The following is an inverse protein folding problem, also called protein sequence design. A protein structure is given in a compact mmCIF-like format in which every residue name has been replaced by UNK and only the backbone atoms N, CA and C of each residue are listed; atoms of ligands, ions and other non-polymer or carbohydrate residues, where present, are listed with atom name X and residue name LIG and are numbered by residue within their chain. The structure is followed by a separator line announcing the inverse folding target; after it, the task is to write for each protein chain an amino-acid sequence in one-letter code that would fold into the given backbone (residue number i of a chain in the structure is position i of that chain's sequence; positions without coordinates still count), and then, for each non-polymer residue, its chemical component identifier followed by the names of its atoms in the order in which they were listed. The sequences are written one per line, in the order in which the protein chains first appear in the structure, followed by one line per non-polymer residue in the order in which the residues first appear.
data_IF_044894396171
#
_entry.id   IF_044894396171
#
_cell.length_a   1.000
_cell.length_b   1.000
_cell.length_c   1.000
_cell.angle_alpha   90.00
_cell.angle_beta   90.00
_cell.angle_gamma   90.00
#
_symmetry.space_group_name_H-M   'P 1'
#
loop_
_entity.id
_entity.type
_entity.pdbx_description
1 polymer ?
#
# COMPACT_ATOMS: atom_id res chain seq x y z
N UNK A 1 4.50 -13.60 5.97
CA UNK A 1 4.48 -13.10 5.19
C UNK A 1 5.11 -11.68 5.05
N UNK A 2 4.10 -10.69 6.25
CA UNK A 2 3.93 -9.16 6.18
C UNK A 2 4.40 -8.77 7.85
N UNK A 3 5.48 -9.30 8.58
CA UNK A 3 5.83 -8.72 9.18
C UNK A 3 6.58 -7.05 9.40
N UNK A 4 7.33 -7.23 8.26
CA UNK A 4 7.77 -5.61 7.60
C UNK A 4 7.19 -4.90 6.96
N UNK A 5 5.70 -5.33 6.36
CA UNK A 5 4.65 -4.69 5.70
C UNK A 5 3.55 -4.73 5.85
N UNK A 6 3.02 -3.95 6.99
CA UNK A 6 1.79 -4.22 7.49
C UNK A 6 0.61 -4.39 6.21
N UNK A 7 1.00 -3.54 5.61
CA UNK A 7 -0.13 -3.48 4.25
C UNK A 7 -0.97 -4.23 3.72
N UNK A 8 0.14 -5.11 3.64
CA UNK A 8 -0.53 -6.63 3.02
C UNK A 8 -1.17 -7.41 3.73
N UNK A 9 -1.54 -7.02 5.24
CA UNK A 9 -2.65 -7.69 6.08
C UNK A 9 -4.23 -6.48 5.96
N UNK A 10 -4.01 -5.74 5.43
CA UNK A 10 -4.92 -5.07 5.43
C UNK A 10 -5.85 -4.90 3.85
N UNK A 11 -5.26 -5.55 2.97
CA UNK A 11 -5.43 -5.41 1.47
C UNK A 11 -6.92 -6.25 1.44
N UNK A 12 -7.79 -5.61 0.32
CA UNK A 12 -9.00 -6.33 0.42
C UNK A 12 -8.56 -7.01 -1.15
N UNK A 13 -8.70 -7.95 -1.34
CA UNK A 13 -8.78 -8.69 -2.14
C UNK A 13 -9.78 -9.25 -2.53
N UNK A 14 -10.11 -8.72 -4.71
CA UNK A 14 -11.63 -9.16 -5.29
C UNK A 14 -11.17 -9.64 -6.47
N UNK A 15 -11.84 -10.77 -6.62
CA UNK A 15 -11.45 -11.19 -8.55
C UNK A 15 -12.48 -10.16 -9.59
N UNK A 16 -11.46 -9.97 -10.43
CA UNK A 16 -11.36 -8.95 -11.58
C UNK A 16 -12.17 -9.24 -12.43
N UNK A 17 -12.81 -8.17 -12.73
CA UNK A 17 -14.00 -8.61 -14.24
C UNK A 17 -13.12 -8.99 -15.29
N UNK A 18 -11.81 -8.92 -15.85
CA UNK A 18 -11.02 -9.32 -17.17
C UNK A 18 -10.29 -10.33 -16.54
N UNK A 19 -9.15 -10.83 -18.07
CA UNK A 19 -8.46 -11.75 -17.50
C UNK A 19 -7.09 -11.11 -16.98
N UNK A 20 -7.46 -9.89 -17.43
CA UNK A 20 -5.68 -8.85 -17.46
C UNK A 20 -6.16 -8.24 -16.52
N UNK A 21 -7.18 -8.02 -15.33
CA UNK A 21 -7.50 -6.94 -14.77
C UNK A 21 -9.23 -6.76 -14.01
N UNK A 22 -9.38 -5.32 -13.69
CA UNK A 22 -10.46 -4.76 -13.49
C UNK A 22 -11.02 -3.83 -14.20
N UNK A 23 -12.19 -4.16 -15.03
CA UNK A 23 -12.64 -2.62 -15.64
C UNK A 23 -13.62 -2.13 -14.71
N UNK A 24 -13.31 -0.80 -14.25
CA UNK A 24 -14.13 -0.09 -13.05
C UNK A 24 -14.87 1.51 -13.58
N UNK A 25 -16.10 1.06 -13.36
CA UNK A 25 -16.97 2.49 -13.46
C UNK A 25 -16.63 3.37 -12.36
N UNK A 26 -16.20 4.76 -13.04
CA UNK A 26 -16.30 5.84 -12.21
C UNK A 26 -17.07 6.89 -12.13
N UNK A 27 -17.90 7.19 -11.45
CA UNK A 27 -18.82 8.54 -11.42
C UNK A 27 -17.85 9.92 -11.18
N UNK A 28 -18.05 10.98 -12.48
CA UNK A 28 -17.18 11.91 -12.94
C UNK A 28 -18.27 12.74 -12.70
N UNK A 29 -19.33 13.07 -12.61
CA UNK A 29 -20.61 13.88 -12.67
C UNK A 29 -21.86 13.53 -11.99
N UNK A 30 -22.46 14.43 -11.27
CA UNK A 30 -23.80 13.92 -10.65
C UNK A 30 -24.51 14.60 -11.22
N UNK A 31 -26.14 14.00 -11.86
CA UNK A 31 -27.08 14.66 -12.65
C UNK A 31 -27.63 16.05 -11.81
N UNK A 32 -27.77 17.11 -12.11
CA UNK A 32 -28.39 18.12 -11.94
C UNK A 32 -30.25 17.74 -11.81
N UNK A 33 -30.10 18.02 -10.29
CA UNK A 33 -31.67 18.05 -9.74
C UNK A 33 -31.96 19.54 -9.87
N UNK A 34 -33.41 19.53 -9.52
CA UNK A 34 -34.03 21.03 -9.28
C UNK A 34 -35.76 20.57 -8.55
N UNK A 35 -35.87 21.71 -8.07
CA UNK A 35 -36.95 22.08 -7.46
C UNK A 35 -38.38 22.66 -8.70
N UNK A 36 -39.13 22.15 -8.62
CA UNK A 36 -40.50 21.97 -9.27
C UNK A 36 -41.70 22.69 -8.92
N UNK A 37 -41.94 23.63 -9.21
CA UNK A 37 -43.20 24.31 -8.84
C UNK A 37 -44.71 23.66 -9.90
N UNK A 38 -45.73 23.60 -9.04
CA UNK A 38 -46.91 23.16 -9.59
C UNK A 38 -46.90 23.58 -11.23
N UNK A 39 -47.12 22.84 -12.08
CA UNK A 39 -47.66 22.96 -14.07
C UNK A 39 -45.96 23.15 -14.40
N UNK A 40 -44.89 23.07 -13.74
CA UNK A 40 -43.86 23.07 -14.56
C UNK A 40 -43.02 21.83 -14.58
N UNK A 41 -42.41 21.83 -15.77
CA UNK A 41 -41.93 20.69 -15.84
C UNK A 41 -40.25 20.73 -15.35
N UNK A 42 -39.52 19.47 -15.50
CA UNK A 42 -38.03 19.98 -15.49
C UNK A 42 -37.20 19.20 -16.42
N UNK A 43 -35.66 19.66 -16.63
CA UNK A 43 -35.32 19.20 -17.55
C UNK A 43 -34.73 18.14 -17.61
N UNK A 44 -34.55 17.05 -18.51
CA UNK A 44 -33.58 15.69 -17.98
C UNK A 44 -32.36 15.86 -18.13
N UNK A 45 -31.84 15.62 -17.54
CA UNK A 45 -30.03 15.11 -16.85
C UNK A 45 -29.57 13.87 -16.72
N UNK A 46 -28.01 13.56 -16.86
CA UNK A 46 -27.55 12.32 -16.65
C UNK A 46 -26.62 12.25 -16.16
N UNK A 47 -26.03 11.47 -14.88
CA UNK A 47 -25.00 10.92 -14.46
C UNK A 47 -23.80 10.86 -15.54
N UNK A 48 -22.84 11.49 -15.22
CA UNK A 48 -21.49 11.23 -16.46
C UNK A 48 -20.76 9.88 -15.42
N UNK A 49 -20.30 8.87 -15.88
CA UNK A 49 -19.56 8.24 -15.73
C UNK A 49 -18.37 7.90 -16.62
N UNK A 50 -16.95 7.64 -15.98
CA UNK A 50 -15.75 6.87 -16.93
C UNK A 50 -15.55 5.53 -16.91
N UNK A 51 -15.13 4.70 -17.59
CA UNK A 51 -14.56 3.56 -17.62
C UNK A 51 -13.23 3.55 -17.42
N UNK A 52 -12.30 3.08 -16.36
CA UNK A 52 -11.29 2.98 -16.42
C UNK A 52 -11.09 1.58 -16.30
N UNK A 53 -10.12 1.21 -16.60
CA UNK A 53 -8.70 -0.69 -16.99
C UNK A 53 -8.32 -0.39 -16.08
N UNK A 54 -7.84 -1.07 -15.08
CA UNK A 54 -6.56 -1.40 -14.09
C UNK A 54 -6.23 -2.36 -14.17
N UNK A 55 -4.84 -2.67 -14.66
CA UNK A 55 -4.09 -3.94 -14.80
C UNK A 55 -3.53 -4.33 -13.88
N UNK A 56 -3.69 -6.00 -13.85
CA UNK A 56 -3.16 -6.70 -12.80
C UNK A 56 -1.66 -6.83 -13.27
N UNK A 57 -0.64 -6.74 -12.23
CA UNK A 57 1.06 -7.33 -12.72
C UNK A 57 0.94 -8.73 -12.32
N UNK A 58 1.87 -9.73 -12.74
CA UNK A 58 2.55 -11.04 -12.27
C UNK A 58 3.86 -10.77 -12.00
N UNK A 59 3.68 -11.03 -10.77
CA UNK A 59 5.11 -11.19 -10.11
C UNK A 59 5.24 -12.69 -9.85
N UNK A 60 6.51 -13.14 -10.17
CA UNK A 60 7.20 -14.34 -10.04
C UNK A 60 8.47 -14.65 -9.71
N UNK A 61 8.88 -15.58 -8.70
CA UNK A 61 10.10 -16.22 -8.54
C UNK A 61 10.03 -17.43 -8.28
N UNK A 62 11.56 -17.64 -8.72
CA UNK A 62 11.79 -19.24 -8.59
C UNK A 62 12.53 -19.59 -8.30
N UNK A 63 12.89 -20.04 -7.18
CA UNK A 63 14.00 -20.94 -6.53
C UNK A 63 14.23 -22.29 -6.53
N UNK A 64 15.34 -21.95 -6.76
CA UNK A 64 16.30 -23.26 -7.67
C UNK A 64 17.76 -23.69 -6.61
N UNK A 65 17.57 -24.89 -6.28
CA UNK A 65 18.38 -25.24 -5.31
C UNK A 65 19.07 -26.37 -5.66
N UNK A 66 20.47 -26.34 -5.96
CA UNK A 66 21.33 -27.81 -5.99
C UNK A 66 20.96 -28.85 -5.80
N UNK A 67 20.72 -29.75 -5.98
CA UNK A 67 20.01 -31.16 -5.56
C UNK A 67 21.42 -32.32 -4.73
N UNK A 68 22.60 -32.16 -5.00
CA UNK A 68 23.82 -32.52 -4.22
C UNK A 68 23.75 -31.45 -2.88
N UNK A 69 23.94 -30.22 -3.23
CA UNK A 69 23.64 -29.19 -1.88
C UNK A 69 22.40 -29.59 -0.54
N UNK A 70 21.34 -29.86 -1.29
CA UNK A 70 19.97 -29.89 -0.33
C UNK A 70 20.59 -31.34 0.58
N UNK A 71 21.16 -32.44 -0.15
CA UNK A 71 21.47 -33.29 0.20
C UNK A 71 22.56 -33.80 1.33
N UNK A 72 23.45 -32.84 1.43
CA UNK A 72 24.67 -32.65 2.33
C UNK A 72 24.42 -32.74 3.74
N UNK A 73 22.84 -32.47 4.16
CA UNK A 73 22.93 -32.45 5.60
C UNK A 73 21.62 -33.32 6.21
N UNK A 74 20.85 -34.45 5.24
CA UNK A 74 20.42 -35.34 5.07
C UNK A 74 18.97 -34.68 5.59
N UNK A 75 18.34 -33.59 4.96
CA UNK A 75 17.14 -32.63 5.34
C UNK A 75 16.74 -32.13 4.35
N UNK A 76 16.91 -32.32 3.42
CA UNK A 76 16.13 -31.87 2.10
C UNK A 76 15.25 -30.80 2.10
N UNK A 77 14.11 -31.23 2.59
CA UNK A 77 12.84 -30.37 2.68
C UNK A 77 13.04 -28.78 3.37
N UNK A 78 13.35 -29.34 4.59
CA UNK A 78 14.03 -28.30 5.53
C UNK A 78 15.39 -27.19 5.16
N UNK A 79 16.13 -27.92 4.34
CA UNK A 79 17.45 -26.82 3.82
C UNK A 79 16.48 -26.00 2.17
N UNK A 80 15.33 -26.45 1.33
CA UNK A 80 14.52 -26.07 0.44
C UNK A 80 14.21 -24.94 1.04
N UNK A 81 12.99 -25.20 2.03
CA UNK A 81 12.35 -24.18 3.16
C UNK A 81 12.90 -22.96 3.18
N UNK A 82 13.81 -23.18 3.84
CA UNK A 82 14.95 -22.20 4.54
C UNK A 82 15.68 -20.95 3.60
N UNK A 83 15.53 -21.63 2.15
CA UNK A 83 15.51 -21.05 0.92
C UNK A 83 14.77 -20.46 0.45
N UNK A 84 13.40 -21.05 0.33
CA UNK A 84 12.45 -20.41 0.08
C UNK A 84 11.75 -19.33 0.79
N UNK A 85 12.32 -19.29 1.91
CA UNK A 85 11.37 -18.36 3.03
C UNK A 85 12.31 -16.87 2.56
N UNK A 86 13.23 -16.61 2.03
CA UNK A 86 14.05 -15.60 1.18
C UNK A 86 13.67 -14.98 -0.02
N UNK A 87 12.97 -16.16 -0.61
CA UNK A 87 12.20 -15.71 -2.11
C UNK A 87 10.90 -14.89 -1.48
N UNK A 88 10.52 -15.93 -0.50
CA UNK A 88 9.21 -15.03 -0.10
C UNK A 88 8.88 -13.59 0.40
N UNK A 89 10.09 -13.64 1.14
CA UNK A 89 10.35 -11.99 1.79
C UNK A 89 10.32 -11.09 0.78
N UNK A 90 11.10 -11.48 -0.16
CA UNK A 90 11.54 -10.89 -1.23
C UNK A 90 10.37 -10.25 -2.24
N UNK A 91 9.82 -11.13 -2.35
CA UNK A 91 8.14 -10.50 -3.43
C UNK A 91 7.50 -9.93 -2.43
N UNK A 92 7.08 -10.57 -0.82
CA UNK A 92 6.14 -9.54 0.10
C UNK A 92 6.95 -7.84 -0.11
N UNK A 93 8.18 -7.52 -0.15
CA UNK A 93 8.61 -6.58 -0.23
C UNK A 93 8.92 -5.86 -1.73
N UNK A 94 8.90 -6.40 -2.15
CA UNK A 94 8.49 -6.13 -4.05
C UNK A 94 7.17 -5.95 -4.34
N UNK A 95 5.76 -6.35 -3.90
CA UNK A 95 4.65 -6.34 -3.84
C UNK A 95 4.03 -4.92 -2.95
N UNK A 96 4.37 -5.08 -1.78
CA UNK A 96 4.31 -3.29 -0.92
C UNK A 96 4.88 -2.49 -1.70
N UNK A 97 6.25 -2.65 -2.24
CA UNK A 97 6.83 -1.12 -2.90
C UNK A 97 6.03 -1.16 -4.13
N UNK A 98 5.38 -1.83 -5.09
CA UNK A 98 4.33 -2.10 -6.25
C UNK A 98 3.17 -0.91 -6.05
N UNK A 99 2.96 -1.56 -4.51
CA UNK A 99 1.90 -1.01 -4.01
C UNK A 99 1.40 0.49 -4.12
N UNK A 100 3.29 1.17 -3.63
CA UNK A 100 3.02 2.53 -3.56
C UNK A 100 4.17 3.20 -4.74
N UNK A 101 4.61 2.62 -5.24
CA UNK A 101 5.27 3.23 -6.44
C UNK A 101 5.40 2.83 -7.52
N UNK A 102 4.50 1.38 -7.75
CA UNK A 102 4.62 0.83 -9.15
C UNK A 102 3.79 1.71 -10.17
N UNK A 103 4.76 1.85 -11.41
CA UNK A 103 4.17 3.03 -12.02
C UNK A 103 4.22 2.50 -13.78
N UNK A 104 3.42 2.09 -14.68
CA UNK A 104 3.63 1.30 -15.72
C UNK A 104 3.79 2.26 -16.93
N UNK A 105 4.42 3.47 -16.77
CA UNK A 105 4.90 4.27 -17.71
C UNK A 105 6.63 4.13 -17.23
N UNK A 106 7.14 4.06 -16.35
CA UNK A 106 8.55 3.09 -16.23
C UNK A 106 8.94 1.79 -16.42
N UNK A 107 8.14 0.90 -15.95
CA UNK A 107 7.99 -0.45 -15.83
C UNK A 107 6.66 -1.28 -16.42
N UNK A 108 5.95 -1.29 -17.61
CA UNK A 108 5.06 -1.69 -18.38
C UNK A 108 4.87 -3.20 -17.57
N UNK A 109 5.46 -3.71 -16.92
CA UNK A 109 5.09 -4.96 -16.02
C UNK A 109 4.16 -4.72 -15.17
N UNK A 110 4.51 -3.69 -14.45
CA UNK A 110 3.63 -3.14 -12.78
C UNK A 110 2.65 -2.65 -13.45
N UNK A 111 2.05 -2.29 -12.13
CA UNK A 111 0.41 -2.10 -11.70
C UNK A 111 0.89 -0.86 -11.64
N UNK A 112 -0.28 0.25 -11.68
CA UNK A 112 -0.07 1.86 -10.86
C UNK A 112 -0.50 1.69 -9.49
N UNK A 113 0.76 2.24 -8.97
CA UNK A 113 0.35 2.33 -7.40
C UNK A 113 -0.40 3.84 -7.11
N UNK A 114 -0.18 3.71 -5.74
CA UNK A 114 -0.46 4.80 -4.80
C UNK A 114 0.10 6.14 -5.17
N UNK A 115 1.38 6.46 -4.75
CA UNK A 115 1.97 7.50 -5.34
C UNK A 115 2.57 8.47 -6.75
N UNK A 116 1.85 7.50 -7.53
CA UNK A 116 1.91 8.17 -9.13
C UNK A 116 0.45 8.64 -9.29
N UNK A 117 -0.46 8.06 -8.65
CA UNK A 117 -2.14 8.56 -8.77
C UNK A 117 -1.84 9.84 -7.61
N UNK A 118 -1.37 10.43 -6.31
CA UNK A 118 -1.62 11.33 -6.43
C UNK A 118 -0.25 12.08 -5.86
N UNK A 119 0.42 12.91 -6.81
CA UNK A 119 1.61 13.01 -7.33
C UNK A 119 1.81 14.64 -7.81
N UNK A 120 0.57 15.40 -7.80
CA UNK A 120 0.62 16.53 -8.41
C UNK A 120 -0.32 17.31 -7.37
N UNK A 121 0.10 18.85 -7.08
CA UNK A 121 -1.03 19.16 -6.13
C UNK A 121 -1.27 20.89 -6.54
N UNK A 122 -0.79 21.10 -8.16
CA UNK A 122 -0.79 22.28 -8.36
C UNK A 122 -2.43 22.74 -8.76
N UNK A 123 -2.21 24.02 -9.72
CA UNK A 123 -3.49 25.04 -10.01
C UNK A 123 -3.73 24.07 -11.14
N UNK A 124 -4.99 23.27 -11.42
CA UNK A 124 -5.52 22.57 -12.60
C UNK A 124 -5.10 21.44 -12.73
N UNK A 125 -4.73 20.77 -11.71
CA UNK A 125 -4.16 19.45 -10.88
C UNK A 125 -5.58 18.23 -11.31
N UNK A 126 -5.67 17.49 -11.78
CA UNK A 126 -6.39 16.40 -11.31
C UNK A 126 -7.45 16.55 -10.24
N UNK A 127 -9.16 16.36 -10.21
CA UNK A 127 -9.81 15.74 -8.34
C UNK A 127 -9.06 15.25 -7.35
N UNK A 128 -8.02 13.87 -7.78
CA UNK A 128 -7.41 13.20 -6.88
C UNK A 128 -6.06 14.24 -5.67
N UNK A 129 -5.58 14.95 -6.76
CA UNK A 129 -4.87 16.20 -6.08
C UNK A 129 -5.52 17.39 -4.46
N UNK A 130 -6.79 17.10 -4.79
CA UNK A 130 -7.45 17.62 -3.50
C UNK A 130 -7.06 16.84 -2.20
N UNK A 131 -6.71 15.37 -2.47
CA UNK A 131 -6.46 14.47 -1.26
C UNK A 131 -4.82 14.40 -0.77
N UNK A 132 -4.20 15.58 -1.30
CA UNK A 132 -3.34 15.58 -1.33
C UNK A 132 -2.78 16.65 0.07
N UNK A 133 -1.79 16.30 0.72
CA UNK A 133 -1.70 17.43 1.97
C UNK A 133 -0.14 17.27 1.87
N UNK A 134 0.39 18.51 1.96
CA UNK A 134 1.75 18.95 1.75
C UNK A 134 2.45 19.41 3.01
N UNK A 135 3.27 18.63 4.06
CA UNK A 135 3.80 18.91 5.02
C UNK A 135 5.08 20.25 4.98
N UNK A 136 5.38 20.56 3.59
CA UNK A 136 6.07 21.43 3.29
C UNK A 136 7.87 21.50 3.21
N UNK A 137 8.47 20.35 3.51
CA UNK A 137 9.77 19.27 2.92
C UNK A 137 9.91 20.13 2.10
N UNK A 138 10.97 20.48 1.15
CA UNK A 138 11.70 20.88 0.19
C UNK A 138 12.65 20.13 -0.40
N UNK A 139 13.10 19.22 0.54
CA UNK A 139 14.48 18.72 0.60
C UNK A 139 14.03 16.68 0.20
N UNK A 140 14.34 16.78 -1.09
CA UNK A 140 14.26 15.04 -1.52
C UNK A 140 14.94 13.84 -1.16
N UNK A 141 15.96 14.06 -0.28
CA UNK A 141 17.24 13.42 0.14
C UNK A 141 16.85 12.62 1.33
N UNK A 142 15.60 13.53 2.07
CA UNK A 142 15.20 13.64 3.62
C UNK A 142 13.84 13.31 3.73
N UNK A 143 13.31 13.20 2.27
CA UNK A 143 11.24 13.04 2.07
C UNK A 143 11.02 12.02 2.23
N UNK A 144 9.24 12.31 2.74
CA UNK A 144 8.58 11.07 3.00
C UNK A 144 6.86 11.30 2.76
N UNK A 145 6.08 10.12 2.66
CA UNK A 145 4.92 10.57 2.51
C UNK A 145 3.97 9.12 3.82
N UNK A 146 2.93 10.11 4.33
CA UNK A 146 2.06 9.13 4.81
C UNK A 146 0.67 8.78 3.91
N UNK A 147 0.26 7.21 3.82
CA UNK A 147 -0.76 7.34 3.17
C UNK A 147 -1.64 7.09 4.09
N UNK A 148 -3.47 7.81 3.94
CA UNK A 148 -4.60 7.24 4.57
C UNK A 148 -5.78 6.49 3.93
N UNK A 149 -5.30 5.24 3.82
CA UNK A 149 -6.19 4.24 2.72
C UNK A 149 -8.04 3.68 3.45
N UNK A 150 -8.56 3.87 2.79
CA UNK A 150 -9.37 2.59 3.53
C UNK A 150 -9.97 1.91 2.25
N UNK A 151 -9.92 0.69 2.78
CA UNK A 151 -9.94 -0.64 2.07
C UNK A 151 -10.99 -1.12 1.91
N UNK A 152 -11.55 -1.51 1.06
CA UNK A 152 -13.44 -2.12 0.62
C UNK A 152 -13.75 -2.12 -0.85
N UNK A 153 -14.52 -2.89 -0.80
CA UNK A 153 -15.22 -3.50 -2.02
C UNK A 153 -15.40 -1.81 -3.02
N UNK A 154 -15.91 -1.03 -2.44
CA UNK A 154 -16.26 0.48 -2.96
C UNK A 154 -15.41 1.54 -3.03
N UNK A 155 -14.06 0.99 -2.44
CA UNK A 155 -13.42 2.04 -2.43
C UNK A 155 -11.62 1.74 -2.80
N UNK A 156 -10.97 1.10 -1.99
CA UNK A 156 -9.69 0.72 -2.60
C UNK A 156 -9.95 -0.96 -2.83
N UNK A 157 -9.30 -1.72 -3.59
CA UNK A 157 -9.10 -3.18 -3.21
C UNK A 157 -8.05 -3.24 -4.04
N UNK A 158 -7.58 -4.75 -4.14
CA UNK A 158 -6.39 -5.46 -4.92
C UNK A 158 -7.23 -6.25 -5.83
N UNK A 159 -7.25 -6.27 -7.06
CA UNK A 159 -7.91 -7.05 -7.92
C UNK A 159 -6.82 -8.46 -8.22
N UNK A 160 -7.37 -9.22 -8.09
CA UNK A 160 -7.14 -10.59 -9.04
C UNK A 160 -7.46 -10.93 -10.61
N UNK A 161 -6.90 -11.51 -11.56
CA UNK A 161 -7.34 -11.69 -12.59
C UNK A 161 -8.46 -12.88 -12.73
N UNK A 162 -9.37 -12.65 -13.64
CA UNK A 162 -10.39 -13.42 -13.39
C UNK A 162 -10.71 -14.76 -14.20
N UNK A 163 -10.81 -15.71 -13.01
CA UNK A 163 -10.06 -17.21 -13.26
C UNK A 163 -9.32 -17.92 -12.33
N UNK A 164 -8.23 -16.70 -11.75
CA UNK A 164 -6.98 -17.05 -11.32
C UNK A 164 -7.04 -17.33 -9.71
N UNK A 165 -6.33 -17.98 -8.48
CA UNK A 165 -6.80 -17.77 -7.44
C UNK A 165 -6.00 -16.83 -6.93
N UNK A 166 -6.71 -16.54 -5.82
CA UNK A 166 -6.60 -15.20 -4.80
C UNK A 166 -5.30 -15.63 -4.18
N UNK A 167 -4.09 -14.74 -3.45
CA UNK A 167 -2.92 -15.40 -3.62
C UNK A 167 -1.98 -15.64 -4.09
N UNK A 168 -0.57 -15.72 -2.91
CA UNK A 168 0.37 -16.53 -3.31
C UNK A 168 0.42 -17.73 -4.06
N UNK A 169 0.53 -18.42 -5.39
CA UNK A 169 0.29 -19.45 -5.75
C UNK A 169 1.94 -20.22 -5.66
N UNK A 170 1.72 -21.28 -5.20
CA UNK A 170 2.84 -22.35 -5.07
C UNK A 170 3.12 -23.80 -5.68
N UNK A 171 4.14 -23.39 -6.41
CA UNK A 171 4.10 -24.81 -6.98
C UNK A 171 5.44 -25.76 -6.91
N UNK A 172 5.59 -26.56 -6.64
CA UNK A 172 6.72 -27.92 -6.41
C UNK A 172 7.18 -28.32 -8.02
N UNK A 173 8.08 -27.51 -8.68
CA UNK A 173 8.04 -28.36 -10.10
C UNK A 173 9.41 -29.44 -10.03
N UNK A 174 9.44 -30.18 -8.74
CA UNK A 174 10.65 -31.26 -8.38
C UNK A 174 11.61 -30.79 -8.96
N UNK A 175 12.38 -32.16 -9.44
CA UNK A 175 13.89 -32.56 -10.09
C UNK A 175 14.15 -31.68 -11.39
N UNK A 176 14.77 -30.83 -11.86
CA UNK A 176 14.90 -29.94 -13.38
C UNK A 176 16.47 -29.47 -13.20
N UNK A 177 16.61 -29.60 -14.83
CA UNK A 177 17.73 -29.47 -15.16
C UNK A 177 17.87 -28.15 -15.37
N UNK A 178 18.63 -27.16 -14.26
CA UNK A 178 18.72 -26.14 -14.41
C UNK A 178 20.21 -25.22 -15.32
N UNK A 179 19.79 -24.43 -15.90
CA UNK A 179 21.71 -23.89 -16.50
C UNK A 179 22.01 -22.58 -16.24
N UNK A 180 23.27 -22.26 -15.71
CA UNK A 180 23.84 -21.20 -15.14
C UNK A 180 23.59 -20.34 -16.27
N UNK A 181 24.48 -19.09 -16.30
CA UNK A 181 24.87 -18.15 -17.12
C UNK A 181 26.24 -18.30 -17.87
N UNK A 182 26.88 -18.93 -17.50
CA UNK A 182 28.17 -19.78 -18.58
C UNK A 182 27.41 -20.76 -19.56
N UNK A 183 26.25 -20.91 -19.69
CA UNK A 183 25.59 -22.22 -19.73
C UNK A 183 26.13 -23.71 -19.39
N UNK A 184 26.70 -23.78 -18.28
CA UNK A 184 26.63 -25.24 -17.72
C UNK A 184 25.74 -25.65 -17.27
N UNK A 185 24.98 -27.02 -17.09
CA UNK A 185 24.29 -27.60 -16.42
C UNK A 185 24.25 -28.28 -15.18
N UNK A 186 23.28 -27.98 -13.92
CA UNK A 186 23.00 -28.66 -12.93
C UNK A 186 21.70 -29.56 -12.29
N UNK A 187 21.60 -30.37 -11.60
CA UNK A 187 20.20 -30.74 -11.35
C UNK A 187 19.77 -30.20 -10.28
N UNK A 188 18.50 -29.26 -10.38
CA UNK A 188 18.60 -28.80 -9.07
C UNK A 188 16.56 -29.02 -8.74
N UNK A 189 16.24 -29.12 -7.61
CA UNK A 189 15.00 -28.77 -7.12
C UNK A 189 14.34 -27.62 -7.19
N UNK A 190 13.26 -27.31 -7.90
CA UNK A 190 12.76 -25.88 -8.23
C UNK A 190 11.25 -25.98 -7.71
N UNK A 191 11.02 -24.94 -7.42
CA UNK A 191 10.15 -24.39 -6.53
C UNK A 191 9.53 -22.80 -7.26
N UNK A 192 8.59 -23.35 -7.90
CA UNK A 192 7.52 -21.67 -8.64
C UNK A 192 6.99 -21.01 -7.17
N UNK A 193 7.07 -19.66 -7.71
CA UNK A 193 6.26 -18.87 -6.40
C UNK A 193 5.29 -17.54 -7.38
N UNK A 194 4.26 -17.62 -7.33
CA UNK A 194 3.53 -16.60 -8.52
C UNK A 194 2.52 -16.31 -7.58
N UNK A 195 2.35 -14.81 -7.67
CA UNK A 195 1.34 -13.32 -7.45
C UNK A 195 1.06 -13.02 -8.29
N UNK A 196 -0.77 -12.83 -9.02
CA UNK A 196 -1.15 -12.15 -9.59
C UNK A 196 -2.18 -10.99 -8.86
N UNK A 197 -1.60 -9.67 -8.82
CA UNK A 197 -2.37 -9.03 -8.25
C UNK A 197 -2.06 -7.33 -8.38
N UNK A 198 -3.17 -6.42 -8.68
CA UNK A 198 -3.46 -5.30 -8.64
C UNK A 198 -3.64 -4.13 -7.89
N UNK A 199 -4.05 -3.09 -8.36
CA UNK A 199 -4.41 -1.57 -7.15
C UNK A 199 -5.56 -0.88 -8.18
N UNK A 200 -6.74 -1.39 -7.35
CA UNK A 200 -8.05 -0.41 -7.85
C UNK A 200 -7.92 0.85 -6.65
N UNK A 201 -8.02 1.73 -7.29
CA UNK A 201 -8.94 2.61 -6.28
C UNK A 201 -10.26 3.48 -7.23
N UNK A 202 -10.96 2.81 -6.48
CA UNK A 202 -12.79 3.25 -7.65
C UNK A 202 -13.17 4.16 -6.45
N UNK A 203 -12.73 5.09 -5.84
CA UNK A 203 -12.56 6.29 -5.67
C UNK A 203 -12.17 7.02 -4.79
N UNK A 204 -11.01 7.99 -5.54
CA UNK A 204 -10.05 8.91 -5.40
C UNK A 204 -10.18 9.32 -3.82
N UNK A 205 -11.15 9.80 -3.51
CA UNK A 205 -11.79 10.58 -2.17
C UNK A 205 -11.55 9.86 -1.08
N UNK A 206 -11.23 7.76 -0.72
CA UNK A 206 -10.78 7.40 0.19
C UNK A 206 -9.45 6.67 0.02
N UNK A 207 -8.33 7.93 -0.45
CA UNK A 207 -6.94 7.87 -0.60
C UNK A 207 -6.73 9.23 0.64
N UNK A 208 -6.05 9.71 1.23
CA UNK A 208 -5.31 10.76 1.30
C UNK A 208 -3.77 10.86 1.45
N UNK A 209 -2.67 11.47 0.50
CA UNK A 209 -1.81 11.34 0.80
C UNK A 209 -0.84 13.03 1.29
N UNK A 210 -0.45 12.55 2.80
CA UNK A 210 0.56 13.87 3.65
C UNK A 210 1.56 13.18 2.98
N UNK A 211 2.13 14.29 1.68
CA UNK A 211 3.57 14.29 1.21
C UNK A 211 4.55 15.00 1.88
N UNK A 212 6.05 15.04 1.02
CA UNK A 212 6.73 16.30 1.75
C UNK A 212 6.88 16.50 3.38
N UNK A 213 7.29 15.29 3.91
CA UNK A 213 7.62 15.08 5.32
C UNK A 213 9.02 15.15 5.56
N UNK A 214 9.41 16.01 6.28
CA UNK A 214 11.18 16.27 6.43
C UNK A 214 11.37 15.01 7.81
N UNK A 215 11.89 14.31 7.59
CA UNK A 215 12.46 12.83 8.35
C UNK A 215 13.27 13.12 9.38
N UNK A 216 14.15 14.15 9.05
CA UNK A 216 15.42 14.83 9.96
C UNK A 216 15.16 15.77 11.25
N UNK A 217 14.04 16.58 10.48
CA UNK A 217 13.18 17.82 11.21
C UNK A 217 12.50 16.47 12.64
N UNK A 218 11.70 15.64 12.17
CA UNK A 218 10.85 15.16 13.01
C UNK A 218 11.80 14.00 13.67
N UNK A 219 13.18 13.78 13.32
CA UNK A 219 13.96 13.23 14.37
C UNK A 219 14.68 14.16 15.36
N UNK A 220 15.31 15.23 14.83
CA UNK A 220 16.17 16.08 15.63
C UNK A 220 15.35 16.60 16.28
N UNK A 221 13.98 16.77 16.69
CA UNK A 221 13.02 17.53 17.70
C UNK A 221 12.64 16.22 18.48
N UNK A 222 13.31 14.93 18.46
CA UNK A 222 12.31 13.99 19.52
C UNK A 222 14.21 13.42 20.71
N UNK A 223 14.94 14.65 20.85
CA UNK A 223 15.88 15.00 21.61
C UNK A 223 15.19 16.05 22.54
N UNK A 224 14.68 17.27 22.00
CA UNK A 224 14.06 18.23 23.38
C UNK A 224 12.44 18.30 22.74
N UNK A 225 11.86 19.07 23.72
CA UNK A 225 10.01 18.95 24.02
C UNK A 225 9.89 18.99 23.04
N UNK A 226 8.65 18.14 23.14
CA UNK A 226 7.34 18.12 21.85
C UNK A 226 7.78 18.68 20.84
N UNK A 227 7.86 17.64 19.40
CA UNK A 227 8.26 18.42 18.26
C UNK A 227 7.35 19.09 17.62
N UNK A 228 7.44 20.04 17.18
CA UNK A 228 6.30 21.16 16.71
C UNK A 228 6.62 20.56 15.27
N UNK A 229 7.32 19.52 14.68
CA UNK A 229 7.33 19.01 13.39
C UNK A 229 5.65 17.62 13.83
N UNK A 230 5.86 16.99 14.71
CA UNK A 230 5.14 15.53 15.03
C UNK A 230 4.08 16.12 15.27
N UNK A 231 3.35 17.07 15.86
CA UNK A 231 2.42 18.19 16.06
C UNK A 231 1.67 18.43 14.76
N UNK A 232 2.67 18.93 13.53
CA UNK A 232 2.19 19.15 12.58
C UNK A 232 1.89 18.46 11.53
N UNK A 233 2.54 16.97 11.84
CA UNK A 233 2.01 16.02 11.11
C UNK A 233 0.82 15.19 11.53
N UNK A 234 0.58 15.46 12.39
CA UNK A 234 -0.85 15.45 13.77
C UNK A 234 -2.10 15.96 13.43
N UNK A 235 -1.71 17.41 12.74
CA UNK A 235 -3.11 18.16 12.23
C UNK A 235 -3.22 17.65 11.39
N UNK A 236 -2.34 17.42 10.32
CA UNK A 236 -2.53 17.13 8.53
C UNK A 236 -3.12 15.92 8.63
N UNK A 237 -2.47 14.98 9.94
CA UNK A 237 -3.49 13.49 9.93
C UNK A 237 -4.98 13.61 10.15
N UNK A 238 -5.30 14.67 11.08
CA UNK A 238 -6.63 15.07 11.57
C UNK A 238 -7.53 15.59 10.48
N UNK A 239 -6.39 16.55 9.37
CA UNK A 239 -7.41 17.42 8.49
C UNK A 239 -7.33 16.03 7.29
N UNK A 240 -6.55 14.76 7.37
CA UNK A 240 -6.80 13.72 6.33
C UNK A 240 -8.05 13.04 6.85
N UNK A 241 -8.47 12.91 7.98
CA UNK A 241 -9.46 12.04 8.29
C UNK A 241 -10.86 12.76 7.95
N UNK A 242 -10.82 13.66 8.35
CA UNK A 242 -11.99 14.82 7.46
C UNK A 242 -11.97 15.20 5.91
N UNK A 243 -11.16 14.65 5.13
CA UNK A 243 -11.38 14.63 3.69
C UNK A 243 -12.31 13.19 3.33
N UNK A 244 -12.43 11.92 4.18
CA UNK A 244 -13.02 11.24 3.94
C UNK A 244 -13.78 11.25 3.65
N UNK A 245 -15.23 11.03 2.74
CA UNK A 245 -16.93 11.56 2.89
C UNK A 245 -17.62 10.29 3.84
N UNK A 246 -16.98 9.09 4.34
CA UNK A 246 -17.21 8.27 4.96
C UNK A 246 -16.44 7.13 5.40
N UNK A 247 -15.82 7.08 6.89
CA UNK A 247 -14.90 5.77 7.08
C UNK A 247 -15.72 4.18 7.26
N UNK A 248 -16.53 4.40 7.76
CA UNK A 248 -17.60 3.19 7.60
C UNK A 248 -17.67 2.24 6.44
N UNK A 249 -17.26 3.07 5.52
CA UNK A 249 -17.13 1.77 3.73
C UNK A 249 -16.03 1.01 3.67
N UNK A 250 -15.42 1.12 4.66
CA UNK A 250 -14.52 0.39 4.81
C UNK A 250 -13.17 0.14 5.90
N UNK A 251 -12.41 -0.42 6.02
CA UNK A 251 -11.26 -0.31 7.07
C UNK A 251 -10.27 0.48 6.90
N UNK A 252 -10.38 1.32 7.40
CA UNK A 252 -8.94 2.52 7.41
C UNK A 252 -7.86 2.45 7.97
N UNK A 253 -7.07 2.64 7.22
CA UNK A 253 -5.43 2.45 8.18
C UNK A 253 -4.44 3.74 7.62
N UNK A 254 -3.42 4.46 8.43
CA UNK A 254 -2.67 5.24 7.99
C UNK A 254 -1.24 3.90 7.89
N UNK A 255 -1.16 4.31 6.66
CA UNK A 255 0.70 3.97 6.65
C UNK A 255 1.77 4.41 6.09
N UNK A 256 3.09 4.38 6.68
CA UNK A 256 4.05 5.09 7.05
C UNK A 256 5.35 4.12 6.96
N UNK A 257 6.31 4.63 6.80
CA UNK A 257 8.22 4.20 7.14
C UNK A 257 8.20 4.17 8.74
N UNK A 258 9.34 3.27 8.76
CA UNK A 258 9.41 3.08 10.56
C UNK A 258 10.21 4.25 11.60
N UNK A 259 10.87 4.91 10.16
CA UNK A 259 10.99 6.62 11.13
C UNK A 259 10.04 7.51 11.37
N UNK A 260 8.76 7.46 10.64
CA UNK A 260 7.83 8.74 11.03
C UNK A 260 7.51 7.55 12.30
N UNK A 261 7.09 6.50 12.29
CA UNK A 261 6.11 5.79 12.80
C UNK A 261 6.79 6.04 14.29
N UNK A 262 8.25 5.52 14.57
CA UNK A 262 9.29 5.88 15.48
C UNK A 262 8.98 7.44 15.84
N UNK A 263 8.93 8.27 15.44
CA UNK A 263 9.10 10.11 15.56
C UNK A 263 7.33 10.01 16.04
N UNK A 264 6.74 9.78 15.40
CA UNK A 264 5.16 9.44 16.49
C UNK A 264 4.86 9.17 17.55
N UNK A 265 5.63 7.66 18.04
CA UNK A 265 5.44 6.55 18.69
C UNK A 265 6.11 7.90 19.94
N UNK A 266 7.23 8.31 19.82
CA UNK A 266 7.98 9.23 20.78
C UNK A 266 6.99 10.08 21.30
N UNK A 267 6.00 10.67 20.19
CA UNK A 267 5.29 12.09 20.50
C UNK A 267 4.21 11.50 21.81
N UNK A 268 3.68 10.30 21.32
CA UNK A 268 2.61 9.62 22.27
C UNK A 268 2.99 9.36 23.74
N UNK A 269 4.38 9.57 23.70
CA UNK A 269 4.54 9.33 25.42
C UNK A 269 4.25 10.77 25.71
N UNK A 270 4.79 11.58 25.39
CA UNK A 270 4.58 12.68 26.08
C UNK A 270 3.02 12.92 26.76
N UNK A 271 2.60 13.57 27.78
CA UNK A 271 1.39 13.28 28.28
C UNK A 271 0.55 14.02 27.87
N UNK A 272 0.94 15.66 27.23
CA UNK A 272 -0.04 16.33 26.64
C UNK A 272 -0.67 15.81 25.61
N UNK A 273 -0.22 14.39 24.68
CA UNK A 273 -0.59 13.91 23.72
C UNK A 273 -2.06 13.28 23.95
N UNK A 274 -3.26 13.57 23.76
CA UNK A 274 -4.52 12.79 23.92
C UNK A 274 -4.87 12.20 22.58
N UNK A 275 -4.17 12.39 21.69
CA UNK A 275 -4.99 12.31 20.28
C UNK A 275 -4.24 10.99 19.85
N UNK A 276 -3.23 10.53 20.53
CA UNK A 276 -2.16 9.48 19.77
C UNK A 276 -2.38 8.58 21.28
N UNK A 277 -2.83 7.27 20.75
CA UNK A 277 -3.17 6.34 21.73
C UNK A 277 -2.26 5.10 21.89
N UNK A 278 -1.30 4.49 22.53
CA UNK A 278 -0.79 3.27 22.21
C UNK A 278 -2.01 2.14 23.13
N UNK A 279 -2.07 1.14 22.01
CA UNK A 279 -2.99 0.11 22.57
C UNK A 279 -2.23 -1.35 23.07
N UNK A 280 -2.76 -1.97 23.77
CA UNK A 280 -1.83 -2.93 24.79
C UNK A 280 -3.15 -3.84 23.95
N UNK A 281 -2.40 -5.32 24.28
CA UNK A 281 -3.57 -6.86 23.62
C UNK A 281 -2.40 -7.75 23.67
N UNK A 282 -2.70 -9.20 23.56
CA UNK A 282 -2.34 -10.70 23.61
C UNK A 282 -2.56 -10.89 22.00
N UNK A 283 -1.53 -11.18 21.40
CA UNK A 283 -1.51 -12.02 20.44
C UNK A 283 -2.18 -13.76 20.72
N UNK A 284 -2.73 -14.76 19.57
CA UNK A 284 -3.32 -15.78 20.02
C UNK A 284 -2.73 -16.90 20.52
N UNK A 285 -1.12 -16.12 20.82
CA UNK A 285 -0.27 -16.97 21.71
C UNK A 285 -0.10 -16.55 23.38
N UNK A 286 -0.62 -15.42 23.27
CA UNK A 286 -0.28 -15.00 25.01
C UNK A 286 0.35 -13.98 24.89
N UNK A 287 1.07 -13.53 23.98
CA UNK A 287 2.35 -12.79 23.76
C UNK A 287 1.81 -11.01 23.87
N UNK A 288 2.63 -10.00 24.57
CA UNK A 288 1.41 -8.70 24.66
C UNK A 288 2.37 -8.00 23.43
N UNK A 289 1.97 -7.45 22.89
CA UNK A 289 2.15 -6.31 21.88
C UNK A 289 1.31 -5.01 21.52
N UNK A 290 1.46 -4.05 21.44
CA UNK A 290 1.15 -2.72 21.65
C UNK A 290 1.44 -2.35 19.68
N UNK A 291 0.64 -1.56 20.12
CA UNK A 291 0.09 -1.06 18.67
C UNK A 291 -0.48 0.45 18.90
N UNK A 292 0.14 1.49 17.87
CA UNK A 292 -0.67 3.30 17.70
C UNK A 292 -1.35 3.24 17.04
N UNK A 293 -2.34 3.65 17.71
CA UNK A 293 -3.99 4.67 17.27
C UNK A 293 -3.53 6.02 17.16
N UNK A 294 -4.29 6.65 16.06
CA UNK A 294 -4.57 7.72 15.70
C UNK A 294 -6.05 8.25 15.41
N UNK A 295 -6.90 8.70 16.72
CA UNK A 295 -8.21 8.77 16.74
C UNK A 295 -9.25 7.41 16.28
N UNK A 296 -8.68 6.62 17.16
CA UNK A 296 -8.86 5.39 16.56
C UNK A 296 -8.79 4.22 14.97
N UNK A 297 -7.81 4.97 14.21
CA UNK A 297 -7.76 4.75 12.90
C UNK A 297 -5.86 3.59 13.16
N UNK A 298 -6.00 2.67 12.77
CA UNK A 298 -4.48 2.24 13.81
C UNK A 298 -3.40 2.67 13.13
N UNK A 299 -2.00 2.88 12.83
CA UNK A 299 -1.19 3.34 12.29
C UNK A 299 -0.32 2.25 12.04
N UNK A 300 -0.05 1.69 10.70
CA UNK A 300 0.91 0.51 10.02
C UNK A 300 2.13 0.93 9.98
N UNK A 301 2.99 -0.15 9.89
CA UNK A 301 4.73 0.56 9.40
C UNK A 301 4.57 -0.15 8.14
N UNK A 302 5.35 0.26 7.33
CA UNK A 302 5.64 0.03 6.20
C UNK A 302 7.00 0.92 5.43
N UNK A 303 7.78 -0.48 5.16
CA UNK A 303 9.56 -0.04 5.11
C UNK A 303 9.27 0.04 3.49
N UNK A 304 8.83 -0.39 2.44
CA UNK A 304 8.31 0.03 1.68
C UNK A 304 8.18 1.05 1.17
N UNK A 305 7.58 1.96 1.95
CA UNK A 305 7.80 3.48 2.52
C UNK A 305 9.32 4.14 2.21
N UNK A 306 9.73 4.70 1.18
CA UNK A 306 11.33 5.46 0.91
C UNK A 306 11.27 6.43 1.54
N UNK A 307 12.50 7.46 2.20
CA UNK A 307 12.88 8.05 2.96
C UNK A 307 13.15 9.41 2.11
N UNK A 308 13.17 9.25 0.81
CA UNK A 308 13.58 9.79 -0.35
C UNK A 308 12.75 10.07 -1.46
N UNK A 309 11.73 10.74 -1.47
CA UNK A 309 10.90 10.45 -2.01
C UNK A 309 11.03 11.97 -2.41
N UNK A 310 10.82 11.69 -3.84
CA UNK A 310 10.79 13.28 -4.70
C UNK A 310 9.78 14.10 -4.26
N UNK A 311 10.29 15.49 -4.12
CA UNK A 311 9.13 16.64 -4.11
C UNK A 311 7.58 16.69 -4.84
N UNK A 312 6.73 16.22 -3.89
CA UNK A 312 5.66 16.85 -4.65
C UNK A 312 4.67 18.18 -4.83
N UNK A 313 5.04 18.56 -5.70
CA UNK A 313 4.46 20.17 -5.90
C UNK A 313 3.43 20.41 -6.99
#
# INVERSE_FOLDING_TARGET
LSQTNEILEDCVFKEGNLPTGDRVVIRTGLPAVYWRALNQGIPSSKSVTAQVDEACGILEARSEVDKDLAMLNGNTAQFRLSEDVAFLEAMNQTQATTLFYGNPATDPKQFLGLAPRYSDIGAGSPNNSQNILSAGGSDATTNTSIYLVVWGDNTVYCPFPKGSAAGLMHEDLGEQTVYNSDGTRLQAYATRYQWKNGLVVKDWRYVVRICNINTVDLMAQATTQLPSAATAIMKLMSRALYRIPNMAMGRAAFYMNRTVHSGLAIAALDKSQYVLKINEGLSQFGTPYSWLTFQGVPLRKVDAIINTEAVVS
#
